data_IF_125837510282
#
_entry.id   IF_125837510282
#
_cell.length_a   1.000
_cell.length_b   1.000
_cell.length_c   1.000
_cell.angle_alpha   90.00
_cell.angle_beta   90.00
_cell.angle_gamma   90.00
#
_symmetry.space_group_name_H-M   'P 1'
#
loop_
_entity.id
_entity.type
_entity.pdbx_description
1 polymer ?
#
# COMPACT_ATOMS: atom_id res chain seq x y z
N UNK A 1 -15.84 -55.47 -38.92
CA UNK A 1 -14.99 -54.11 -38.78
C UNK A 1 -14.83 -53.67 -37.07
N UNK A 2 -13.70 -53.87 -36.81
CA UNK A 2 -13.29 -53.97 -35.11
C UNK A 2 -12.55 -52.35 -35.09
N UNK A 3 -13.56 -51.75 -34.71
CA UNK A 3 -13.01 -49.90 -34.46
C UNK A 3 -12.01 -50.88 -33.19
N UNK A 4 -10.78 -49.87 -33.01
CA UNK A 4 -9.82 -49.39 -32.32
C UNK A 4 -10.37 -48.96 -31.24
N UNK A 5 -10.98 -48.96 -30.69
CA UNK A 5 -11.60 -48.29 -29.01
C UNK A 5 -10.78 -47.68 -28.14
N UNK A 6 -9.53 -48.16 -28.05
CA UNK A 6 -8.61 -47.79 -27.14
C UNK A 6 -7.46 -46.37 -27.58
N UNK A 7 -7.51 -46.29 -28.50
CA UNK A 7 -6.86 -44.65 -29.29
C UNK A 7 -7.42 -43.55 -28.50
N UNK A 8 -8.83 -43.80 -28.62
CA UNK A 8 -9.30 -42.35 -28.24
C UNK A 8 -9.51 -41.95 -26.81
N UNK A 9 -9.68 -43.01 -25.77
CA UNK A 9 -9.50 -42.45 -24.19
C UNK A 9 -8.00 -42.44 -23.98
N UNK A 10 -7.01 -42.75 -24.16
CA UNK A 10 -5.43 -42.00 -24.19
C UNK A 10 -5.21 -41.07 -24.78
N UNK A 11 -5.73 -39.93 -26.00
CA UNK A 11 -5.89 -38.91 -26.05
C UNK A 11 -6.35 -37.95 -25.38
N UNK A 12 -7.55 -38.20 -24.45
CA UNK A 12 -8.24 -37.75 -23.95
C UNK A 12 -7.97 -37.23 -22.71
N UNK A 13 -7.31 -38.64 -22.02
CA UNK A 13 -6.29 -38.75 -20.78
C UNK A 13 -5.63 -37.67 -20.88
N UNK A 14 -4.65 -37.50 -21.88
CA UNK A 14 -3.12 -36.44 -21.79
C UNK A 14 -3.61 -35.34 -22.21
N UNK A 15 -4.60 -34.84 -22.40
CA UNK A 15 -5.19 -33.17 -22.76
C UNK A 15 -6.02 -32.79 -21.36
N UNK A 16 -6.83 -33.58 -20.45
CA UNK A 16 -6.88 -33.57 -19.40
C UNK A 16 -5.76 -33.48 -18.47
N UNK A 17 -4.64 -34.35 -18.46
CA UNK A 17 -3.40 -34.16 -17.71
C UNK A 17 -2.67 -32.60 -17.88
N UNK A 18 -2.80 -32.38 -19.34
CA UNK A 18 -2.18 -31.19 -19.51
C UNK A 18 -2.85 -29.57 -18.82
N UNK A 19 -4.36 -29.68 -18.67
CA UNK A 19 -5.32 -28.85 -18.12
C UNK A 19 -5.14 -28.86 -16.18
N UNK A 20 -4.70 -29.74 -15.35
CA UNK A 20 -4.78 -29.80 -14.11
C UNK A 20 -2.93 -29.72 -13.58
N UNK A 21 -2.04 -29.21 -14.79
CA UNK A 21 -0.76 -29.30 -14.60
C UNK A 21 -0.64 -27.72 -14.77
N UNK A 22 -1.58 -26.93 -14.63
CA UNK A 22 -1.31 -25.28 -14.45
C UNK A 22 -0.75 -25.07 -12.92
N UNK A 23 0.09 -24.48 -12.51
CA UNK A 23 0.72 -24.48 -11.09
C UNK A 23 -0.23 -22.96 -10.33
N UNK A 24 -0.20 -22.69 -9.19
CA UNK A 24 -0.73 -22.25 -8.84
C UNK A 24 -0.21 -20.62 -8.84
N UNK A 25 -0.79 -19.30 -9.15
CA UNK A 25 -0.23 -18.18 -8.35
C UNK A 25 0.31 -18.38 -7.31
N UNK A 26 1.64 -17.72 -7.31
CA UNK A 26 2.71 -17.65 -5.70
C UNK A 26 1.76 -16.62 -5.23
N UNK A 27 2.24 -16.37 -3.76
CA UNK A 27 1.67 -15.79 -3.07
C UNK A 27 1.77 -14.15 -2.94
N UNK A 28 1.35 -13.31 -2.56
CA UNK A 28 1.09 -12.41 -2.69
C UNK A 28 2.97 -11.49 -1.87
N UNK A 29 3.45 -10.57 -1.88
CA UNK A 29 4.29 -10.21 -1.01
C UNK A 29 3.94 -9.42 0.24
N UNK A 30 5.65 -9.33 1.26
CA UNK A 30 4.66 -8.93 2.27
C UNK A 30 4.26 -7.29 2.33
N UNK A 31 3.69 -6.56 3.27
CA UNK A 31 3.75 -5.27 3.18
C UNK A 31 4.41 -4.96 4.50
N UNK A 32 5.28 -3.70 4.50
CA UNK A 32 5.81 -2.86 5.57
C UNK A 32 5.62 -1.56 5.65
N UNK A 33 5.33 -0.78 6.96
CA UNK A 33 5.11 0.71 6.69
C UNK A 33 6.06 1.03 7.81
N UNK A 34 6.56 2.17 7.79
CA UNK A 34 7.80 2.84 8.57
C UNK A 34 7.33 4.23 9.11
N UNK A 35 7.75 5.06 9.65
CA UNK A 35 7.32 6.20 9.95
C UNK A 35 8.43 7.32 10.08
N UNK A 36 8.60 8.41 9.60
CA UNK A 36 10.03 9.17 9.70
C UNK A 36 9.35 10.55 10.16
N UNK A 37 10.69 11.16 11.01
CA UNK A 37 9.77 12.75 11.31
C UNK A 37 11.30 13.42 11.75
N UNK A 38 10.99 14.69 11.75
CA UNK A 38 12.22 15.74 12.12
C UNK A 38 11.95 16.01 13.70
N UNK A 39 10.80 15.70 13.93
CA UNK A 39 10.40 16.33 15.89
C UNK A 39 9.51 14.99 15.74
N UNK A 40 9.79 14.39 17.26
CA UNK A 40 8.75 13.16 17.41
C UNK A 40 7.37 13.70 17.87
N UNK A 41 6.29 13.28 16.89
CA UNK A 41 4.53 13.83 17.70
C UNK A 41 4.26 13.34 19.01
N UNK A 42 3.54 14.29 19.75
CA UNK A 42 3.66 14.42 21.07
C UNK A 42 1.87 13.35 21.10
N UNK A 43 1.57 13.44 19.99
CA UNK A 43 0.06 12.65 19.94
C UNK A 43 0.45 11.56 18.11
N UNK A 44 0.59 10.14 18.74
CA UNK A 44 0.33 9.38 17.35
C UNK A 44 -0.97 8.48 17.37
N UNK A 45 -1.59 8.30 16.26
CA UNK A 45 -3.34 7.31 16.64
C UNK A 45 -2.98 6.85 14.80
N UNK A 46 -2.86 5.28 15.00
CA UNK A 46 -3.31 4.76 13.73
C UNK A 46 -4.73 3.53 13.12
N UNK A 47 -5.20 3.61 12.73
CA UNK A 47 -6.22 2.07 12.65
C UNK A 47 -6.11 0.92 12.02
N UNK A 48 -4.36 0.93 11.89
CA UNK A 48 -3.96 -0.14 11.91
C UNK A 48 -4.04 -0.95 12.68
N UNK A 49 -4.33 -2.01 13.44
CA UNK A 49 -3.96 -2.67 14.36
C UNK A 49 -2.36 -3.52 14.31
N UNK A 50 -2.34 -3.74 13.21
CA UNK A 50 -0.48 -4.01 13.20
C UNK A 50 0.34 -3.28 14.03
N UNK A 51 0.06 -2.06 13.72
CA UNK A 51 1.42 -0.98 14.34
C UNK A 51 0.93 -0.82 15.97
N UNK A 52 2.21 -0.86 16.45
CA UNK A 52 1.57 -0.68 17.79
C UNK A 52 1.69 0.96 18.09
N UNK A 53 1.45 1.13 19.37
CA UNK A 53 0.98 2.78 19.75
C UNK A 53 1.86 3.74 20.00
N UNK A 54 3.18 2.80 20.32
CA UNK A 54 4.74 3.22 20.48
C UNK A 54 4.70 2.99 19.02
N UNK A 55 5.32 3.99 18.49
CA UNK A 55 6.46 4.23 16.99
C UNK A 55 7.88 4.48 16.69
N UNK A 56 8.68 3.81 16.40
CA UNK A 56 10.27 4.63 16.42
C UNK A 56 10.48 4.69 14.97
N UNK A 57 11.17 5.89 15.00
CA UNK A 57 11.60 6.65 14.08
C UNK A 57 12.16 5.01 12.72
N UNK A 58 12.06 5.59 11.45
CA UNK A 58 12.21 4.53 10.52
C UNK A 58 12.55 3.27 10.61
N UNK A 59 11.93 2.74 11.52
CA UNK A 59 11.52 1.15 11.94
C UNK A 59 10.66 0.89 11.24
N UNK A 60 10.40 -0.46 10.45
CA UNK A 60 9.52 -0.68 9.89
C UNK A 60 8.42 -2.04 10.44
N UNK A 61 7.33 -1.89 10.41
CA UNK A 61 6.47 -3.01 10.98
C UNK A 61 5.49 -3.50 9.69
N UNK A 62 5.63 -4.88 10.10
CA UNK A 62 4.51 -5.96 8.78
C UNK A 62 3.15 -5.19 9.48
N UNK A 63 2.49 -5.37 7.86
CA UNK A 63 0.62 -4.63 8.21
C UNK A 63 0.69 -5.41 6.86
N UNK A 64 -1.07 -5.49 6.93
CA UNK A 64 -1.91 -5.85 5.83
C UNK A 64 -2.22 -4.88 4.63
N UNK A 65 -2.22 -5.45 3.26
CA UNK A 65 -2.59 -4.31 2.07
C UNK A 65 -3.40 -4.19 2.61
N UNK A 66 -4.01 -2.71 2.51
CA UNK A 66 -5.34 -1.67 2.82
C UNK A 66 -5.47 -0.62 2.76
N UNK A 67 -6.26 -0.04 3.00
CA UNK A 67 -6.64 1.69 3.66
C UNK A 67 -6.43 1.75 4.79
N UNK A 68 -5.85 2.91 5.29
CA UNK A 68 -5.62 3.31 6.70
C UNK A 68 -5.34 4.60 7.00
N UNK A 69 -6.19 4.91 8.27
CA UNK A 69 -6.11 6.21 8.70
C UNK A 69 -4.74 6.53 9.77
N UNK A 70 -4.24 7.72 9.85
CA UNK A 70 -3.57 8.24 10.95
C UNK A 70 -3.74 9.32 10.96
N UNK A 71 -3.66 9.53 12.21
CA UNK A 71 -3.61 11.10 13.20
C UNK A 71 -2.52 11.55 13.91
N UNK A 72 -1.90 12.31 13.41
CA UNK A 72 -0.72 13.04 14.83
C UNK A 72 -0.79 14.25 15.00
N UNK A 73 0.03 14.81 16.11
CA UNK A 73 -0.19 16.05 16.45
C UNK A 73 1.60 16.57 16.87
N UNK A 74 2.03 17.59 16.64
CA UNK A 74 3.20 17.92 17.02
C UNK A 74 3.11 19.28 18.06
N UNK A 75 3.76 19.08 19.12
CA UNK A 75 3.53 20.38 19.85
C UNK A 75 4.54 21.75 19.63
N UNK A 76 5.29 21.54 18.47
CA UNK A 76 6.29 22.36 18.12
C UNK A 76 5.62 22.89 16.54
N UNK A 77 4.30 23.16 16.04
CA UNK A 77 3.52 23.78 15.22
C UNK A 77 2.07 23.73 15.81
N UNK A 78 1.84 23.24 17.27
CA UNK A 78 0.30 22.72 17.87
C UNK A 78 -0.79 22.57 16.45
N UNK A 79 0.08 22.04 15.36
CA UNK A 79 -1.13 21.85 13.80
C UNK A 79 -1.07 19.86 14.50
N UNK A 80 -2.74 19.46 14.11
CA UNK A 80 -3.12 18.55 13.99
C UNK A 80 -3.36 17.70 12.64
N UNK A 81 -2.56 16.95 12.17
CA UNK A 81 -2.83 16.56 10.91
C UNK A 81 -3.67 15.08 10.94
N UNK A 82 -4.27 15.16 9.90
CA UNK A 82 -4.91 13.48 9.73
C UNK A 82 -4.47 13.18 8.35
N UNK A 83 -4.36 12.01 8.07
CA UNK A 83 -4.11 11.07 7.07
C UNK A 83 -4.78 9.55 6.33
N UNK A 84 -5.06 9.83 5.61
CA UNK A 84 -5.57 8.43 4.68
C UNK A 84 -4.74 7.73 3.39
N UNK A 85 -4.49 7.03 3.62
CA UNK A 85 -2.61 6.01 2.58
C UNK A 85 -4.07 4.66 2.45
N UNK A 86 -3.29 4.15 1.13
CA UNK A 86 -3.49 3.28 0.51
C UNK A 86 -2.28 2.20 0.51
N UNK A 87 -2.21 1.36 1.31
CA UNK A 87 -0.74 -0.24 0.99
C UNK A 87 -1.20 -1.11 0.13
N UNK A 88 -0.29 -1.67 -0.85
CA UNK A 88 -1.01 -2.59 -1.71
C UNK A 88 0.43 -3.50 -1.80
N UNK A 89 -0.41 -4.49 -1.77
CA UNK A 89 0.95 -5.44 -1.82
C UNK A 89 1.72 -5.83 -3.19
N UNK A 90 3.18 -6.53 -3.27
CA UNK A 90 3.18 -6.92 -5.07
C UNK A 90 2.44 -8.26 -5.54
N UNK A 91 2.24 -8.35 -6.66
CA UNK A 91 1.39 -9.53 -6.51
C UNK A 91 2.56 -10.43 -6.61
N UNK A 92 2.24 -11.50 -6.55
CA UNK A 92 3.09 -13.04 -6.74
C UNK A 92 3.07 -13.78 -8.56
N UNK A 93 3.80 -13.87 -8.69
CA UNK A 93 4.06 -14.94 -10.28
C UNK A 93 3.12 -15.42 -10.42
N UNK A 94 2.51 -15.91 -11.56
CA UNK A 94 2.00 -16.72 -12.42
C UNK A 94 2.85 -17.98 -12.33
N UNK A 95 2.17 -19.03 -11.83
CA UNK A 95 2.68 -20.54 -12.11
C UNK A 95 2.85 -21.09 -13.47
N UNK A 96 3.48 -21.74 -13.63
CA UNK A 96 3.69 -22.36 -15.29
C UNK A 96 3.41 -24.21 -15.01
N UNK A 97 3.75 -24.61 -15.86
CA UNK A 97 3.45 -25.72 -16.39
C UNK A 97 4.17 -26.92 -15.63
N UNK A 98 3.16 -27.37 -14.43
CA UNK A 98 4.02 -28.44 -12.89
C UNK A 98 4.87 -27.35 -12.04
N UNK A 99 4.81 -26.27 -11.95
CA UNK A 99 5.26 -25.09 -11.31
C UNK A 99 4.65 -23.57 -10.60
N UNK A 100 4.55 -23.99 -9.24
CA UNK A 100 3.96 -22.98 -8.62
C UNK A 100 4.61 -21.62 -9.15
N UNK A 101 3.97 -20.26 -8.67
CA UNK A 101 4.43 -18.96 -8.71
C UNK A 101 5.26 -18.92 -7.79
N UNK A 102 6.55 -17.91 -8.11
CA UNK A 102 6.83 -17.57 -7.26
C UNK A 102 6.33 -16.23 -6.39
N UNK A 103 6.68 -16.01 -4.85
CA UNK A 103 5.80 -15.50 -4.20
C UNK A 103 6.48 -13.59 -4.81
N UNK A 104 5.25 -12.95 -4.84
CA UNK A 104 5.50 -11.52 -5.08
C UNK A 104 6.57 -10.69 -4.33
N UNK A 105 7.30 -9.79 -4.85
CA UNK A 105 8.37 -8.78 -3.55
C UNK A 105 7.51 -8.17 -2.17
N UNK A 106 8.05 -7.77 -1.46
CA UNK A 106 8.00 -6.88 -0.45
C UNK A 106 7.74 -5.87 -0.66
N UNK A 107 6.83 -5.17 -0.56
CA UNK A 107 6.46 -3.40 -0.30
C UNK A 107 7.16 -2.84 0.68
N UNK A 108 7.72 -1.69 0.71
CA UNK A 108 8.14 -0.85 1.85
C UNK A 108 7.82 0.73 1.75
N UNK A 109 6.83 0.98 2.73
CA UNK A 109 6.26 2.26 2.65
C UNK A 109 6.97 3.13 3.62
N UNK A 110 7.55 4.40 3.46
CA UNK A 110 8.04 5.65 4.85
C UNK A 110 6.78 6.46 4.77
N UNK A 111 6.08 6.81 5.92
CA UNK A 111 5.00 8.09 5.98
C UNK A 111 6.00 9.11 6.90
N UNK A 112 6.31 10.31 6.12
CA UNK A 112 6.57 11.14 6.96
C UNK A 112 5.81 11.65 7.59
N UNK A 113 5.98 12.05 8.41
CA UNK A 113 5.07 12.83 9.88
C UNK A 113 5.65 14.39 9.93
N UNK A 114 5.41 15.08 9.40
CA UNK A 114 5.98 16.06 9.88
C UNK A 114 5.57 17.65 10.43
N UNK A 115 6.10 17.88 11.37
CA UNK A 115 5.20 19.16 12.51
C UNK A 115 5.10 20.57 11.27
N UNK A 116 5.71 20.71 10.74
CA UNK A 116 5.96 21.94 9.88
C UNK A 116 5.19 22.39 8.50
N UNK A 117 4.67 21.09 7.94
CA UNK A 117 4.34 20.55 6.86
C UNK A 117 3.61 19.45 6.62
N UNK A 118 2.55 18.97 4.80
CA UNK A 118 1.92 18.22 5.14
C UNK A 118 2.77 16.95 4.87
N UNK A 119 2.56 16.18 5.35
CA UNK A 119 2.59 14.45 5.31
C UNK A 119 3.15 14.33 3.93
N UNK A 120 3.71 12.80 4.04
CA UNK A 120 4.43 12.65 2.76
C UNK A 120 4.31 11.09 2.85
N UNK A 121 4.06 10.26 1.64
CA UNK A 121 4.24 8.20 2.00
C UNK A 121 4.96 8.32 0.63
N UNK A 122 5.81 7.77 0.92
CA UNK A 122 7.00 7.48 -0.06
C UNK A 122 6.88 5.71 -0.25
N UNK A 123 7.20 5.00 -1.35
CA UNK A 123 7.73 3.78 -1.57
C UNK A 123 8.80 3.84 -1.43
N UNK A 124 9.65 3.34 -0.43
CA UNK A 124 11.52 2.88 -0.78
C UNK A 124 11.54 2.14 -1.81
N UNK A 125 10.81 0.69 -1.42
CA UNK A 125 11.51 -0.51 -2.81
C UNK A 125 9.87 -0.69 -3.05
N UNK A 126 10.43 -0.72 -4.61
CA UNK A 126 9.82 -2.10 -5.63
C UNK A 126 10.99 -2.00 -6.54
N UNK A 127 10.98 -3.10 -6.32
CA UNK A 127 12.29 -3.57 -7.35
C UNK A 127 11.37 -3.58 -8.58
N UNK A 128 11.16 -2.89 -9.80
CA UNK A 128 11.71 -2.65 -10.92
C UNK A 128 11.90 -1.87 -11.58
N UNK A 129 13.41 -0.77 -12.30
CA UNK A 129 14.13 0.19 -12.61
C UNK A 129 14.23 1.13 -11.63
N UNK A 130 15.82 1.35 -11.35
CA UNK A 130 16.67 2.68 -11.45
C UNK A 130 16.16 3.59 -12.79
N UNK A 131 15.30 4.72 -12.35
CA UNK A 131 15.54 6.40 -12.77
C UNK A 131 14.33 6.94 -11.85
N UNK A 132 15.25 8.41 -11.98
CA UNK A 132 14.95 9.58 -11.30
C UNK A 132 13.18 9.38 -10.58
N UNK A 133 13.22 10.38 -9.37
CA UNK A 133 12.22 10.73 -9.00
C UNK A 133 11.77 11.99 -9.97
N UNK A 134 10.97 12.10 -10.60
CA UNK A 134 10.10 12.71 -11.30
C UNK A 134 8.60 13.70 -10.51
N UNK A 135 8.52 14.34 -10.05
CA UNK A 135 7.99 14.81 -9.25
C UNK A 135 6.58 15.09 -10.23
N UNK A 136 5.55 14.46 -10.20
CA UNK A 136 3.83 15.31 -10.17
C UNK A 136 3.42 14.95 -9.15
N UNK A 137 3.50 15.91 -8.42
CA UNK A 137 2.39 16.07 -7.26
C UNK A 137 1.35 16.89 -7.61
N UNK A 138 0.21 16.04 -8.42
CA UNK A 138 -0.99 16.78 -8.20
C UNK A 138 -1.94 17.60 -7.06
N UNK A 139 -1.55 18.57 -6.80
CA UNK A 139 -2.50 18.69 -5.44
C UNK A 139 -4.02 19.54 -5.60
N UNK A 140 -4.56 18.70 -5.38
CA UNK A 140 -6.39 19.00 -5.42
C UNK A 140 -7.15 19.22 -3.74
N UNK A 141 -7.29 20.12 -3.24
CA UNK A 141 -7.81 20.73 -2.13
C UNK A 141 -9.32 20.44 -2.31
N UNK A 142 -10.71 19.57 -1.71
CA UNK A 142 -11.61 20.35 -1.50
C UNK A 142 -12.28 19.69 -0.08
N UNK A 143 -12.65 21.23 0.53
CA UNK A 143 -13.22 21.24 1.30
C UNK A 143 -14.58 20.56 2.54
N UNK A 144 -14.53 19.83 3.13
CA UNK A 144 -15.50 19.49 3.82
C UNK A 144 -16.10 19.28 5.25
N UNK A 145 -17.36 19.72 5.46
CA UNK A 145 -17.67 20.23 7.30
C UNK A 145 -18.18 19.11 7.74
N UNK A 146 -18.06 19.35 9.34
CA UNK A 146 -18.24 18.83 10.52
C UNK A 146 -18.12 19.58 11.20
N UNK A 147 -19.45 19.38 12.70
CA UNK A 147 -20.43 20.04 13.65
C UNK A 147 -19.31 19.85 14.93
N UNK A 148 -17.82 19.93 15.03
CA UNK A 148 -17.21 19.91 15.92
C UNK A 148 -16.35 21.07 16.37
N UNK A 149 -16.12 21.72 17.51
CA UNK A 149 -14.94 22.99 17.14
C UNK A 149 -13.60 22.99 16.10
N UNK A 150 -13.96 21.68 15.79
CA UNK A 150 -12.59 21.66 14.55
C UNK A 150 -13.19 21.17 13.52
N UNK A 151 -13.00 21.76 12.48
CA UNK A 151 -13.14 21.36 11.09
C UNK A 151 -12.04 20.48 10.11
N UNK A 152 -12.10 19.44 9.30
CA UNK A 152 -11.09 19.17 8.83
C UNK A 152 -11.02 19.57 7.43
N UNK A 153 -9.51 20.19 7.11
CA UNK A 153 -9.42 20.83 5.80
C UNK A 153 -8.52 19.99 5.35
N UNK A 154 -8.77 19.29 4.25
CA UNK A 154 -8.12 18.40 3.28
C UNK A 154 -7.12 19.57 2.39
N UNK A 155 -6.00 19.49 2.63
CA UNK A 155 -4.95 20.14 1.75
C UNK A 155 -4.55 19.47 0.89
N UNK A 156 -4.26 18.39 1.03
CA UNK A 156 -3.35 17.61 -0.15
C UNK A 156 -4.09 15.95 -0.55
N UNK A 157 -4.32 15.83 -1.87
CA UNK A 157 -4.85 14.71 -1.99
C UNK A 157 -3.66 14.17 -3.27
N UNK A 158 -2.99 12.98 -3.46
CA UNK A 158 -2.34 12.43 -4.32
C UNK A 158 -2.40 11.42 -4.94
N UNK A 159 -2.15 11.16 -5.77
CA UNK A 159 -2.02 9.29 -6.42
C UNK A 159 -0.47 9.21 -7.24
N UNK A 160 0.07 8.78 -6.98
CA UNK A 160 1.46 8.26 -7.65
C UNK A 160 1.64 7.22 -7.69
N UNK A 161 1.45 6.66 -9.26
CA UNK A 161 1.87 5.26 -9.82
C UNK A 161 3.50 5.22 -10.14
N UNK A 162 3.95 4.34 -9.62
CA UNK A 162 5.18 3.56 -10.24
C UNK A 162 5.57 2.30 -10.50
N UNK A 163 6.08 2.09 -11.67
CA UNK A 163 5.51 0.68 -12.38
C UNK A 163 4.18 -0.01 -12.28
N UNK A 164 4.37 -0.71 -11.19
CA UNK A 164 2.74 -1.61 -10.95
C UNK A 164 1.92 -1.62 -9.78
N UNK A 165 2.46 -0.03 -9.16
CA UNK A 165 1.80 0.37 -7.71
C UNK A 165 1.23 1.57 -8.04
N UNK A 166 0.07 1.55 -6.99
CA UNK A 166 -0.40 3.17 -7.25
C UNK A 166 -0.57 3.69 -5.42
N UNK A 167 0.01 4.58 -5.14
CA UNK A 167 -0.03 4.76 -3.97
C UNK A 167 -1.33 6.22 -3.22
N UNK A 168 -1.93 6.28 -3.28
CA UNK A 168 -3.33 7.22 -2.97
C UNK A 168 -3.20 7.63 -1.33
N UNK A 169 -3.26 8.69 -1.77
CA UNK A 169 -3.23 9.47 -0.31
C UNK A 169 -4.06 10.62 -0.30
N UNK A 170 -4.58 10.93 1.07
CA UNK A 170 -5.59 11.94 0.85
C UNK A 170 -5.61 12.62 2.10
N UNK A 171 -5.11 13.93 2.90
CA UNK A 171 -5.17 14.66 4.14
C UNK A 171 -5.32 15.92 4.41
N UNK A 172 -4.85 16.00 5.54
CA UNK A 172 -4.84 17.75 5.72
C UNK A 172 -4.35 17.94 6.98
N UNK A 173 -5.04 18.98 7.91
CA UNK A 173 -4.93 19.37 9.40
C UNK A 173 -6.73 19.61 9.69
N UNK A 174 -6.66 20.19 11.12
CA UNK A 174 -7.93 20.53 11.70
C UNK A 174 -7.90 21.75 12.09
N UNK A 175 -8.69 22.30 11.91
CA UNK A 175 -8.91 24.00 12.00
C UNK A 175 -9.71 23.96 12.68
N UNK A 176 -9.59 25.44 13.51
CA UNK A 176 -10.83 25.25 14.48
C UNK A 176 -12.23 26.05 13.60
N UNK A 177 -13.47 25.46 13.98
CA UNK A 177 -14.50 26.15 13.23
C UNK A 177 -14.61 27.42 13.72
N UNK A 178 -14.53 28.36 12.66
CA UNK A 178 -14.92 30.00 12.28
C UNK A 178 -16.73 30.27 12.53
#
# INVERSE_FOLDING_TARGET
MRVKFGFFIAGFLFTLLLLISCGKKGPDGDVYVGFTWAYAPDYFYCDDWHIPTTIYIDTYYRTAPGEYYLEYHHSESDLWHYLYYELVAHEGKPGGLFTDGAKGEDAQFIIGIWAYSEPEVVQVKSVTETNSLQDDCVKSSSMQWDSTGLVKKQLYQYSETKGNYTIRVRGGVFEPAK
#
